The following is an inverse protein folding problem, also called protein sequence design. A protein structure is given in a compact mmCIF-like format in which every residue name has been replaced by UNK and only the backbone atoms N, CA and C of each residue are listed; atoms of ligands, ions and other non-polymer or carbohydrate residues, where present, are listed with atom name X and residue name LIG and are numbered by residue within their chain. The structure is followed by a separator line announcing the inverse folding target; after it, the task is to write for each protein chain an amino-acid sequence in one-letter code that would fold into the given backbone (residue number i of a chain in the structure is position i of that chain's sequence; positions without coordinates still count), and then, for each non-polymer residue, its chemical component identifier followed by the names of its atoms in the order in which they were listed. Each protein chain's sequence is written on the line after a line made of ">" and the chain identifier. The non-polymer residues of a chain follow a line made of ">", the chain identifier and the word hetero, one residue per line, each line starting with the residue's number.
data_IF_314613769112
#
_entry.id   IF_314613769112
#
_cell.length_a   1.000
_cell.length_b   1.000
_cell.length_c   1.000
_cell.angle_alpha   90.00
_cell.angle_beta   90.00
_cell.angle_gamma   90.00
#
_symmetry.space_group_name_H-M   'P 1'
#
loop_
_entity.id
_entity.type
_entity.pdbx_description
1 polymer ?
#
# COMPACT_ATOMS: atom_id res chain seq x y z
N UNK A 1 -47.06 6.90 23.39
CA UNK A 1 -46.80 6.81 25.22
C UNK A 1 -45.59 5.69 25.52
N UNK A 2 -44.10 6.30 25.99
CA UNK A 2 -43.39 5.16 26.64
C UNK A 2 -41.99 4.84 25.24
N UNK A 3 -41.44 6.18 25.32
CA UNK A 3 -40.01 6.65 25.11
C UNK A 3 -39.15 7.91 24.74
N UNK A 4 -39.60 8.56 25.68
CA UNK A 4 -39.41 9.76 25.95
C UNK A 4 -38.78 11.11 27.22
N UNK A 5 -38.74 9.90 28.19
CA UNK A 5 -38.49 10.26 29.45
C UNK A 5 -36.67 9.76 30.23
N UNK A 6 -36.00 9.42 29.11
CA UNK A 6 -34.59 8.92 29.44
C UNK A 6 -33.34 9.81 29.60
N UNK A 7 -33.55 11.15 28.61
CA UNK A 7 -32.98 11.71 28.73
C UNK A 7 -32.97 13.96 28.53
N UNK A 8 -32.88 13.70 29.98
CA UNK A 8 -33.38 14.72 31.02
C UNK A 8 -32.41 15.33 31.99
N UNK A 9 -32.07 14.16 32.69
CA UNK A 9 -31.20 13.57 33.38
C UNK A 9 -29.73 14.15 33.69
N UNK A 10 -29.10 13.90 32.79
CA UNK A 10 -27.48 14.00 32.47
C UNK A 10 -27.45 15.87 32.39
N UNK A 11 -28.45 16.65 31.46
CA UNK A 11 -27.96 18.20 31.37
C UNK A 11 -27.83 18.97 32.35
N UNK A 12 -28.28 18.44 33.68
CA UNK A 12 -28.71 19.22 34.71
C UNK A 12 -27.35 19.01 35.38
N UNK A 13 -25.94 18.99 35.29
CA UNK A 13 -24.98 19.21 36.50
C UNK A 13 -23.41 19.80 35.75
N UNK A 14 -24.27 21.00 34.81
CA UNK A 14 -23.16 21.37 34.19
C UNK A 14 -23.08 22.90 33.85
N UNK A 15 -24.08 23.60 34.63
CA UNK A 15 -24.34 24.79 34.49
C UNK A 15 -24.59 25.57 35.84
N UNK A 16 -24.24 25.54 36.76
CA UNK A 16 -23.98 26.32 38.10
C UNK A 16 -22.29 26.80 38.37
N UNK A 17 -22.11 28.07 37.53
CA UNK A 17 -21.21 28.49 38.24
C UNK A 17 -20.81 29.72 36.81
N UNK A 18 -21.62 31.01 37.53
CA UNK A 18 -21.44 32.36 36.25
C UNK A 18 -22.48 33.25 36.60
N UNK A 19 -21.80 34.11 37.60
CA UNK A 19 -22.42 35.37 37.97
C UNK A 19 -21.29 36.22 38.15
N UNK A 20 -20.96 37.08 37.50
CA UNK A 20 -21.19 38.31 36.98
C UNK A 20 -20.65 39.85 38.67
N UNK A 21 -19.77 40.58 38.15
CA UNK A 21 -19.13 41.33 38.79
C UNK A 21 -17.96 42.11 38.38
N UNK A 22 -18.36 43.48 37.76
CA UNK A 22 -18.01 44.40 36.77
C UNK A 22 -16.92 45.16 37.92
N UNK A 23 -15.56 45.81 37.45
CA UNK A 23 -14.50 46.41 38.48
C UNK A 23 -13.52 47.02 37.26
N UNK A 24 -13.66 48.42 36.73
CA UNK A 24 -12.76 49.55 35.93
C UNK A 24 -11.68 49.57 36.92
N UNK A 25 -10.28 50.22 36.82
CA UNK A 25 -9.94 51.09 37.61
C UNK A 25 -8.38 50.98 36.66
N UNK A 26 -8.18 51.90 36.00
CA UNK A 26 -6.41 52.42 35.69
C UNK A 26 -5.77 52.48 37.18
N UNK A 27 -4.47 52.34 37.21
CA UNK A 27 -3.28 53.10 37.36
C UNK A 27 -2.23 52.41 37.31
N UNK A 28 -1.06 53.33 37.56
CA UNK A 28 0.71 53.09 36.65
C UNK A 28 1.20 53.44 38.19
N UNK A 29 2.58 52.73 37.96
CA UNK A 29 3.57 53.25 38.23
C UNK A 29 4.21 52.83 40.30
N UNK A 30 5.57 51.75 39.93
CA UNK A 30 6.12 52.48 41.41
C UNK A 30 7.18 50.94 41.78
N UNK A 31 8.12 51.14 41.54
CA UNK A 31 8.81 50.51 42.57
C UNK A 31 9.83 49.15 43.14
N UNK A 32 10.78 49.43 42.46
CA UNK A 32 12.22 48.55 42.70
C UNK A 32 12.01 47.76 44.19
N UNK A 33 13.05 46.27 44.46
CA UNK A 33 13.31 46.10 45.51
C UNK A 33 12.60 44.86 46.35
N UNK A 34 12.61 43.64 46.22
CA UNK A 34 14.38 42.63 46.41
C UNK A 34 14.54 41.33 46.33
N UNK A 35 15.71 41.21 46.19
CA UNK A 35 16.42 39.70 46.10
C UNK A 35 15.75 38.62 46.51
N UNK A 36 15.33 37.50 46.05
CA UNK A 36 15.65 35.98 46.00
C UNK A 36 15.59 35.31 45.25
N UNK A 37 17.30 34.60 45.45
CA UNK A 37 17.55 33.56 45.01
C UNK A 37 16.64 32.59 44.55
N UNK A 38 15.79 32.02 43.23
CA UNK A 38 15.59 30.63 43.02
C UNK A 38 16.72 30.14 42.19
N UNK A 39 16.89 29.14 42.51
CA UNK A 39 17.93 27.98 42.28
C UNK A 39 17.57 27.64 40.68
N UNK A 40 18.27 27.52 39.69
CA UNK A 40 17.91 26.65 38.34
C UNK A 40 17.66 25.31 39.02
N UNK A 41 16.71 24.77 38.68
CA UNK A 41 16.41 23.12 38.99
C UNK A 41 16.39 22.68 37.23
N UNK A 42 17.55 22.61 36.73
CA UNK A 42 18.18 21.65 35.39
C UNK A 42 16.76 21.06 35.09
N UNK A 43 16.01 21.11 34.36
CA UNK A 43 15.04 19.57 34.24
C UNK A 43 15.58 18.56 32.97
N UNK A 44 16.63 18.07 33.49
CA UNK A 44 16.89 16.67 33.30
C UNK A 44 16.06 15.98 32.46
N UNK A 45 15.95 15.57 31.14
CA UNK A 45 14.80 14.96 30.50
C UNK A 45 15.02 13.62 31.39
N UNK A 46 13.90 12.15 31.49
CA UNK A 46 13.91 11.37 31.82
C UNK A 46 14.47 10.16 31.63
N UNK A 47 15.51 9.44 32.38
CA UNK A 47 16.74 8.66 31.19
C UNK A 47 15.28 7.70 30.43
N UNK A 48 15.78 7.47 29.27
CA UNK A 48 14.73 6.07 29.02
C UNK A 48 14.82 5.21 29.50
N UNK A 49 14.45 4.40 29.84
CA UNK A 49 14.33 3.26 30.11
C UNK A 49 15.22 2.11 29.52
N UNK A 50 16.26 1.13 30.17
CA UNK A 50 16.44 0.50 29.47
C UNK A 50 15.71 -0.78 28.43
N UNK A 51 16.33 -0.60 27.39
CA UNK A 51 15.83 -1.88 26.59
C UNK A 51 15.31 -2.91 27.23
N UNK A 52 14.34 -3.11 27.46
CA UNK A 52 13.70 -4.87 27.71
C UNK A 52 15.13 -5.84 26.86
N UNK A 53 15.61 -6.96 27.38
CA UNK A 53 16.53 -7.62 27.30
C UNK A 53 16.19 -8.43 25.64
N UNK A 54 16.93 -8.54 24.32
CA UNK A 54 16.76 -9.16 23.52
C UNK A 54 15.69 -10.71 23.40
N UNK A 55 14.86 -10.42 23.46
CA UNK A 55 13.91 -11.75 23.47
C UNK A 55 14.93 -13.09 23.00
N UNK A 56 14.93 -14.57 23.05
CA UNK A 56 15.38 -15.53 22.84
C UNK A 56 15.00 -15.58 21.85
N UNK A 57 15.68 -16.51 20.88
CA UNK A 57 15.42 -17.17 19.15
C UNK A 57 15.53 -18.15 19.00
N UNK A 58 14.80 -18.75 18.74
CA UNK A 58 14.86 -20.31 18.44
C UNK A 58 14.89 -20.82 17.08
N UNK A 59 15.97 -21.73 16.99
CA UNK A 59 15.91 -22.25 15.42
C UNK A 59 14.56 -23.32 15.35
N UNK A 60 14.10 -23.17 13.91
CA UNK A 60 13.05 -24.23 13.80
C UNK A 60 13.35 -25.84 14.20
N UNK A 61 14.83 -26.41 13.75
CA UNK A 61 15.00 -27.39 14.44
C UNK A 61 14.70 -28.17 16.11
N UNK A 62 15.41 -26.70 16.67
CA UNK A 62 15.05 -26.15 18.63
C UNK A 62 14.03 -26.79 19.10
N UNK A 63 12.68 -26.02 18.20
CA UNK A 63 11.49 -26.38 18.52
C UNK A 63 11.00 -27.59 18.17
N UNK A 64 11.02 -28.07 17.36
CA UNK A 64 10.83 -29.84 16.79
C UNK A 64 11.69 -30.46 17.47
N UNK A 65 13.00 -30.46 18.39
CA UNK A 65 13.39 -31.04 19.17
C UNK A 65 12.25 -30.68 20.96
N UNK A 66 12.20 -29.79 21.22
CA UNK A 66 11.31 -29.61 22.30
C UNK A 66 9.90 -30.39 22.20
N UNK A 67 8.98 -30.04 20.62
CA UNK A 67 7.94 -30.74 20.71
C UNK A 67 8.22 -32.27 21.21
N UNK A 68 9.21 -32.93 20.53
CA UNK A 68 9.67 -34.25 20.35
C UNK A 68 9.58 -34.85 21.68
N UNK A 69 10.30 -34.05 22.85
CA UNK A 69 10.44 -33.64 24.11
C UNK A 69 9.32 -33.45 25.17
N UNK A 70 8.08 -33.38 24.14
CA UNK A 70 6.26 -33.40 24.86
C UNK A 70 6.23 -32.37 25.55
N UNK A 71 7.03 -31.29 24.89
CA UNK A 71 6.77 -29.57 25.32
C UNK A 71 5.80 -28.87 24.25
N UNK A 72 4.33 -28.39 24.80
CA UNK A 72 3.40 -28.21 23.82
C UNK A 72 3.88 -26.08 23.93
N UNK A 73 4.45 -25.84 22.81
CA UNK A 73 5.13 -25.01 22.15
C UNK A 73 3.65 -24.84 21.04
N UNK A 74 3.35 -23.39 21.47
CA UNK A 74 2.97 -23.05 19.81
C UNK A 74 3.25 -21.61 19.12
N UNK A 75 3.03 -21.05 17.88
CA UNK A 75 3.25 -19.90 17.49
C UNK A 75 1.87 -18.47 17.27
N UNK A 76 2.18 -17.74 17.19
CA UNK A 76 1.42 -16.61 16.64
C UNK A 76 2.62 -15.72 15.71
N UNK A 77 2.74 -16.26 14.33
CA UNK A 77 3.23 -15.38 13.82
C UNK A 77 4.83 -15.90 14.11
N UNK A 78 5.70 -15.15 13.81
CA UNK A 78 7.58 -15.23 14.36
C UNK A 78 7.33 -15.38 16.32
N UNK A 79 6.37 -15.10 16.94
CA UNK A 79 6.54 -15.41 18.34
C UNK A 79 6.62 -16.65 18.97
N UNK A 80 6.94 -17.00 19.82
CA UNK A 80 6.69 -18.20 20.02
C UNK A 80 6.29 -18.17 21.83
N UNK A 81 5.47 -19.59 22.46
CA UNK A 81 4.67 -19.69 23.48
C UNK A 81 4.83 -21.04 24.40
N UNK A 82 5.48 -21.19 25.02
CA UNK A 82 5.61 -22.08 26.03
C UNK A 82 4.14 -22.31 26.70
N UNK A 83 3.02 -23.36 26.19
CA UNK A 83 2.03 -23.40 27.36
C UNK A 83 1.90 -24.69 27.80
N UNK A 84 2.80 -25.29 27.80
CA UNK A 84 3.76 -27.10 28.57
C UNK A 84 2.84 -26.73 29.89
N UNK A 85 3.11 -25.85 30.91
CA UNK A 85 2.57 -25.54 32.39
C UNK A 85 0.78 -25.44 31.77
N UNK A 86 0.66 -24.50 30.88
CA UNK A 86 -0.69 -24.12 31.27
C UNK A 86 -1.59 -25.17 30.31
N UNK A 87 -1.64 -26.01 29.68
CA UNK A 87 -2.09 -26.97 28.91
C UNK A 87 -3.45 -28.11 29.55
N UNK A 88 -3.18 -27.77 30.60
CA UNK A 88 -4.12 -28.74 31.71
C UNK A 88 -5.04 -27.85 32.09
N UNK A 89 -5.03 -26.16 32.04
CA UNK A 89 -5.74 -25.47 32.62
C UNK A 89 -5.98 -24.86 31.33
N UNK A 90 -6.15 -25.27 30.53
CA UNK A 90 -6.89 -24.20 29.44
C UNK A 90 -8.49 -24.69 29.00
N UNK A 91 -9.74 -23.74 29.10
CA UNK A 91 -10.67 -24.12 29.33
C UNK A 91 -11.10 -24.76 28.12
N UNK A 92 -10.67 -24.53 27.05
CA UNK A 92 -11.24 -25.20 25.82
C UNK A 92 -10.70 -26.85 25.58
N UNK A 93 -10.32 -27.39 26.88
CA UNK A 93 -9.42 -28.59 26.56
C UNK A 93 -8.46 -28.87 26.55
N UNK A 94 -7.58 -29.75 27.26
CA UNK A 94 -6.29 -30.20 26.80
C UNK A 94 -5.74 -30.67 25.29
N UNK A 95 -7.05 -31.67 24.84
CA UNK A 95 -6.86 -31.98 23.61
C UNK A 95 -6.43 -31.64 22.63
N UNK A 96 -7.22 -30.13 22.20
CA UNK A 96 -7.71 -29.15 21.51
C UNK A 96 -5.82 -28.32 21.53
N UNK A 97 -5.31 -28.15 22.66
CA UNK A 97 -4.15 -27.39 22.47
C UNK A 97 -3.06 -28.03 22.02
N UNK A 98 -2.94 -29.35 22.66
CA UNK A 98 -1.80 -30.44 21.68
C UNK A 98 -2.32 -30.60 20.38
N UNK A 99 -3.10 -30.67 19.96
CA UNK A 99 -3.18 -30.92 18.55
C UNK A 99 -2.54 -29.54 17.86
N UNK A 100 -2.87 -28.39 18.55
CA UNK A 100 -1.99 -27.47 17.79
C UNK A 100 -0.28 -27.23 18.28
N UNK A 101 -0.28 -28.00 18.87
CA UNK A 101 1.17 -28.06 19.28
C UNK A 101 2.11 -28.25 18.03
N UNK A 102 3.35 -26.87 18.15
CA UNK A 102 4.28 -26.79 16.79
C UNK A 102 3.58 -25.85 15.27
N UNK A 103 1.96 -25.85 15.93
CA UNK A 103 1.47 -25.16 14.63
C UNK A 103 0.68 -23.44 15.17
N UNK A 104 0.91 -22.28 13.95
CA UNK A 104 0.48 -21.10 14.40
C UNK A 104 -0.95 -20.96 14.50
N UNK A 105 -1.52 -20.89 15.89
CA UNK A 105 -2.66 -20.28 16.51
C UNK A 105 -3.44 -18.42 16.12
N UNK A 106 -2.40 -18.33 15.12
CA UNK A 106 -3.18 -16.89 15.21
C UNK A 106 -4.82 -16.53 14.71
N UNK A 107 -4.89 -17.59 13.81
CA UNK A 107 -5.72 -18.09 13.56
C UNK A 107 -7.10 -18.38 14.28
N UNK A 108 -6.31 -18.93 15.33
CA UNK A 108 -7.42 -20.12 16.04
C UNK A 108 -8.06 -19.21 17.15
N UNK A 109 -7.01 -18.08 17.40
CA UNK A 109 -7.66 -17.06 18.54
C UNK A 109 -8.67 -16.24 18.18
N UNK A 110 -8.98 -16.54 16.83
CA UNK A 110 -9.78 -15.55 16.42
C UNK A 110 -11.41 -16.17 16.08
N UNK A 111 -11.22 -17.77 15.49
CA UNK A 111 -12.12 -18.35 15.88
C UNK A 111 -12.27 -19.25 14.34
N UNK A 112 -13.05 -19.96 13.94
CA UNK A 112 -13.35 -21.21 15.09
C UNK A 112 -12.73 -21.80 15.81
N UNK A 113 -13.58 -23.08 16.80
CA UNK A 113 -14.66 -22.69 17.83
C UNK A 113 -15.17 -21.47 18.33
N UNK A 114 -14.35 -20.42 18.89
CA UNK A 114 -14.52 -19.17 19.61
C UNK A 114 -13.55 -18.29 19.59
N UNK A 115 -13.70 -16.86 19.22
CA UNK A 115 -12.96 -16.13 19.58
C UNK A 115 -12.46 -15.86 21.28
N UNK A 116 -11.30 -15.56 21.09
CA UNK A 116 -11.14 -15.52 22.39
C UNK A 116 -10.51 -14.42 22.85
N UNK A 117 -11.06 -13.65 24.12
CA UNK A 117 -11.00 -12.34 24.70
C UNK A 117 -9.78 -11.73 24.75
N UNK A 118 -9.49 -10.11 24.73
CA UNK A 118 -8.29 -9.36 24.64
C UNK A 118 -7.64 -9.94 25.88
N UNK A 119 -8.66 -10.70 27.59
CA UNK A 119 -7.92 -10.90 28.66
C UNK A 119 -6.96 -12.24 28.27
N UNK A 120 -7.54 -12.73 27.44
CA UNK A 120 -6.85 -14.47 26.86
C UNK A 120 -5.78 -14.06 26.20
N UNK A 121 -5.56 -12.92 25.33
CA UNK A 121 -4.86 -12.63 24.67
C UNK A 121 -3.42 -11.90 25.75
N UNK A 122 -4.12 -11.25 26.51
CA UNK A 122 -2.87 -10.58 27.59
C UNK A 122 -2.31 -11.28 28.21
N UNK A 123 -2.88 -13.22 28.33
CA UNK A 123 -2.61 -14.04 29.26
C UNK A 123 -1.86 -14.81 28.65
N UNK A 124 -1.92 -15.13 27.30
CA UNK A 124 -1.29 -15.60 26.28
C UNK A 124 0.97 -15.41 26.50
N UNK A 125 0.74 -13.86 26.47
CA UNK A 125 1.59 -12.86 26.61
C UNK A 125 2.71 -13.69 27.87
N UNK A 126 2.13 -14.10 28.92
CA UNK A 126 3.03 -14.58 29.94
C UNK A 126 3.47 -15.71 29.96
N UNK A 127 3.01 -16.59 28.54
CA UNK A 127 4.27 -18.00 28.21
C UNK A 127 4.90 -17.76 27.04
N UNK A 128 4.95 -16.23 27.03
CA UNK A 128 6.24 -15.76 25.78
C UNK A 128 7.38 -16.31 25.84
N UNK A 129 7.84 -17.33 25.22
CA UNK A 129 9.24 -17.83 25.29
C UNK A 129 11.07 -16.79 24.48
N UNK A 130 10.78 -16.54 23.18
CA UNK A 130 11.10 -15.94 22.54
C UNK A 130 10.40 -16.05 20.77
N UNK A 131 11.63 -15.56 19.64
CA UNK A 131 11.37 -15.49 18.72
C UNK A 131 11.68 -16.75 17.48
N UNK A 132 10.86 -17.15 16.63
CA UNK A 132 11.38 -18.21 15.81
C UNK A 132 12.29 -17.88 14.89
N UNK A 133 13.54 -18.58 14.44
CA UNK A 133 14.58 -17.78 13.40
C UNK A 133 14.01 -18.71 12.34
N UNK A 134 13.67 -17.72 11.20
CA UNK A 134 13.16 -18.27 9.94
C UNK A 134 11.46 -19.04 10.11
N UNK A 135 10.70 -18.91 9.88
CA UNK A 135 9.29 -19.67 9.58
C UNK A 135 9.75 -21.00 8.75
N UNK A 136 9.78 -22.12 9.00
CA UNK A 136 10.10 -23.42 8.16
C UNK A 136 8.84 -23.07 7.44
N UNK A 137 7.56 -22.32 7.12
CA UNK A 137 6.80 -22.21 6.22
C UNK A 137 6.92 -21.11 5.05
N UNK A 138 8.50 -20.09 5.88
CA UNK A 138 8.79 -19.11 5.05
C UNK A 138 9.49 -19.40 4.33
N UNK A 139 9.09 -19.40 2.52
CA UNK A 139 9.45 -20.00 1.69
C UNK A 139 10.80 -18.58 1.20
N UNK A 140 10.90 -18.14 1.96
CA UNK A 140 12.13 -17.19 1.48
C UNK A 140 12.89 -16.64 3.09
N UNK A 141 14.08 -16.33 2.84
CA UNK A 141 15.00 -15.52 4.30
C UNK A 141 14.34 -13.92 4.23
N UNK A 142 13.89 -13.79 4.97
CA UNK A 142 13.60 -12.23 5.20
C UNK A 142 14.47 -11.33 5.61
N UNK A 143 15.91 -12.01 6.17
CA UNK A 143 16.94 -11.20 6.33
C UNK A 143 17.83 -11.23 5.19
N UNK A 144 17.49 -11.43 4.14
CA UNK A 144 18.60 -11.29 2.77
C UNK A 144 17.25 -11.09 2.18
N UNK A 145 18.27 -10.11 0.95
CA UNK A 145 17.38 -9.42 0.03
C UNK A 145 16.65 -10.45 -1.07
N UNK A 146 15.63 -10.24 -1.05
CA UNK A 146 14.47 -11.05 -1.66
C UNK A 146 14.25 -11.64 -3.30
N UNK A 147 15.23 -10.65 -3.73
CA UNK A 147 14.84 -10.34 -5.86
C UNK A 147 15.27 -11.79 -6.30
N UNK A 148 16.66 -12.36 -5.70
CA UNK A 148 17.26 -13.37 -6.31
C UNK A 148 16.75 -14.77 -5.09
N UNK A 149 15.74 -14.76 -4.30
CA UNK A 149 15.32 -15.68 -3.43
C UNK A 149 13.66 -16.24 -4.53
N UNK A 150 13.20 -14.91 -4.80
CA UNK A 150 12.06 -15.20 -5.74
C UNK A 150 12.36 -15.97 -6.41
N UNK A 151 13.18 -15.90 -7.37
CA UNK A 151 12.89 -16.87 -8.42
C UNK A 151 13.32 -18.37 -8.25
N UNK A 152 13.44 -18.72 -7.26
CA UNK A 152 13.52 -20.07 -7.08
C UNK A 152 12.34 -20.48 -6.19
N UNK A 153 11.35 -19.80 -6.19
CA UNK A 153 10.14 -20.32 -5.45
C UNK A 153 8.85 -21.21 -6.54
N UNK A 154 9.70 -21.03 -7.80
CA UNK A 154 8.52 -21.85 -9.10
C UNK A 154 6.85 -22.09 -8.48
N UNK A 155 6.64 -23.03 -8.42
CA UNK A 155 5.29 -23.54 -8.21
C UNK A 155 4.48 -22.35 -7.33
N UNK A 156 5.35 -22.43 -6.16
CA UNK A 156 4.68 -22.20 -5.26
C UNK A 156 4.83 -19.96 -5.13
N UNK A 157 5.32 -19.84 -5.95
CA UNK A 157 5.37 -17.99 -5.88
C UNK A 157 4.08 -17.59 -6.24
N UNK A 158 2.94 -17.80 -7.60
CA UNK A 158 2.31 -17.27 -7.55
C UNK A 158 1.27 -17.37 -6.32
N UNK A 159 1.06 -18.22 -4.96
CA UNK A 159 0.72 -17.79 -4.24
C UNK A 159 1.11 -17.36 -3.01
N UNK A 160 2.37 -17.23 -2.85
CA UNK A 160 3.25 -17.00 -2.23
C UNK A 160 3.44 -14.82 -1.86
N UNK A 161 3.40 -14.48 -3.51
CA UNK A 161 3.04 -13.49 -3.58
C UNK A 161 2.12 -12.10 -3.39
N UNK A 162 1.19 -13.09 -3.84
CA UNK A 162 -0.01 -12.78 -3.11
C UNK A 162 -0.81 -12.83 -1.62
N UNK A 163 0.31 -12.77 -0.82
CA UNK A 163 0.06 -12.92 0.13
C UNK A 163 0.67 -12.01 0.72
N UNK A 164 -0.39 -10.67 1.60
CA UNK A 164 0.16 -9.65 1.96
C UNK A 164 1.23 -9.56 2.92
N UNK A 165 1.93 -8.77 3.68
CA UNK A 165 2.85 -8.96 4.65
C UNK A 165 3.03 -7.25 4.83
N UNK A 166 3.06 -7.03 6.07
CA UNK A 166 2.79 -5.52 6.43
C UNK A 166 4.33 -5.07 7.29
N UNK A 167 5.90 -6.31 6.44
CA UNK A 167 7.39 -5.57 7.29
C UNK A 167 7.63 -5.06 5.81
N UNK A 168 8.85 -4.29 6.35
CA UNK A 168 9.54 -3.43 5.00
C UNK A 168 10.27 -5.13 4.23
N UNK A 169 10.35 -4.92 2.77
CA UNK A 169 11.20 -5.83 2.21
C UNK A 169 12.53 -4.65 1.52
N UNK A 170 13.29 -5.62 1.10
CA UNK A 170 14.76 -5.49 0.72
C UNK A 170 15.01 -6.10 -0.55
N UNK A 171 15.14 -5.88 -1.49
CA UNK A 171 15.28 -6.44 -3.29
C UNK A 171 16.56 -6.73 -3.40
N UNK A 172 18.06 -5.60 -3.18
CA UNK A 172 18.99 -5.81 -3.08
C UNK A 172 20.09 -6.03 -2.26
N UNK A 173 21.19 -6.94 -2.58
CA UNK A 173 22.52 -6.73 -1.62
C UNK A 173 23.07 -5.34 -1.16
N UNK A 174 23.10 -4.55 -2.33
CA UNK A 174 23.69 -3.57 -2.84
C UNK A 174 22.86 -2.03 -1.84
N UNK A 175 23.46 -1.22 -0.59
CA UNK A 175 22.73 0.32 -0.47
C UNK A 175 22.40 0.79 -1.42
N UNK A 176 23.33 1.22 -2.86
CA UNK A 176 22.90 2.15 -3.48
C UNK A 176 22.08 1.33 -5.00
N UNK A 177 21.80 0.25 -5.30
CA UNK A 177 21.04 -0.17 -5.82
C UNK A 177 19.75 -0.75 -5.31
N UNK A 178 19.33 -0.57 -4.51
CA UNK A 178 18.29 -0.77 -2.76
C UNK A 178 17.73 0.66 -3.15
N UNK A 179 18.27 1.79 -2.88
CA UNK A 179 18.42 2.96 -2.90
C UNK A 179 17.49 3.62 -4.07
N UNK A 180 18.03 3.00 -5.19
CA UNK A 180 17.73 3.41 -6.44
C UNK A 180 16.07 2.36 -6.87
N UNK A 181 16.05 1.49 -6.50
CA UNK A 181 14.65 0.79 -6.50
C UNK A 181 13.69 0.84 -5.49
N UNK A 182 13.82 2.36 -4.51
CA UNK A 182 12.92 2.85 -3.55
C UNK A 182 12.69 4.34 -4.90
N UNK A 183 11.25 4.55 -4.48
CA UNK A 183 10.64 5.60 -5.42
C UNK A 183 9.78 6.41 -4.50
N UNK A 184 9.92 7.92 -4.79
CA UNK A 184 8.90 8.42 -3.26
C UNK A 184 7.58 9.22 -4.66
N UNK A 185 6.67 9.10 -4.08
CA UNK A 185 5.14 9.60 -4.57
C UNK A 185 5.49 10.64 -5.69
N UNK A 186 5.90 11.82 -5.07
CA UNK A 186 6.03 13.46 -5.74
C UNK A 186 7.47 12.89 -6.60
N UNK A 187 8.08 11.90 -7.09
CA UNK A 187 9.12 11.94 -8.04
C UNK A 187 8.41 12.11 -9.39
N UNK A 188 7.40 11.31 -9.53
CA UNK A 188 6.62 11.05 -10.37
C UNK A 188 5.77 12.41 -11.30
N UNK A 189 4.73 13.95 -10.30
CA UNK A 189 4.41 14.60 -10.77
C UNK A 189 5.97 15.22 -11.29
N UNK A 190 6.96 15.74 -10.64
CA UNK A 190 8.21 16.50 -11.07
C UNK A 190 8.91 16.17 -12.54
N UNK A 191 8.88 14.73 -12.35
CA UNK A 191 9.31 14.11 -13.70
C UNK A 191 8.85 14.52 -14.81
N UNK A 192 7.78 14.27 -14.73
CA UNK A 192 6.44 13.67 -16.03
C UNK A 192 5.53 15.23 -16.22
N UNK A 193 5.44 15.79 -14.85
CA UNK A 193 4.55 16.75 -15.49
C UNK A 193 5.15 18.28 -16.31
N UNK A 194 6.27 18.33 -16.37
CA UNK A 194 6.98 19.51 -16.73
C UNK A 194 7.63 18.58 -18.13
N UNK A 195 7.57 17.47 -18.62
CA UNK A 195 7.49 16.86 -19.55
C UNK A 195 6.71 17.17 -20.67
N UNK A 196 5.26 16.72 -19.96
CA UNK A 196 3.98 16.42 -20.67
C UNK A 196 3.69 18.10 -20.88
N UNK A 197 4.33 19.20 -19.61
CA UNK A 197 3.44 20.40 -20.31
C UNK A 197 4.32 20.98 -21.58
N UNK A 198 5.85 20.69 -21.30
CA UNK A 198 7.18 20.83 -22.92
C UNK A 198 6.41 20.38 -24.38
N UNK A 199 5.96 18.98 -23.96
CA UNK A 199 5.61 18.24 -25.38
C UNK A 199 4.27 19.26 -25.49
N UNK A 200 2.90 18.56 -24.76
CA UNK A 200 1.40 19.56 -25.29
C UNK A 200 2.00 21.48 -25.67
N UNK A 201 2.73 22.10 -25.30
CA UNK A 201 3.28 23.08 -25.77
C UNK A 201 4.13 23.23 -27.00
N UNK A 202 4.57 22.38 -27.32
CA UNK A 202 5.61 21.89 -28.59
C UNK A 202 4.86 21.41 -29.55
N UNK A 203 3.56 20.62 -29.48
CA UNK A 203 3.09 20.20 -30.07
C UNK A 203 1.49 20.75 -30.46
N UNK A 204 1.15 21.84 -29.95
CA UNK A 204 0.29 22.94 -30.01
C UNK A 204 0.51 23.37 -30.64
N UNK A 205 2.13 24.37 -30.59
CA UNK A 205 2.59 25.10 -31.94
C UNK A 205 2.89 24.31 -33.34
N UNK A 206 3.43 23.20 -33.35
CA UNK A 206 3.02 22.48 -34.55
C UNK A 206 1.58 22.40 -35.39
N UNK A 207 0.71 22.08 -34.68
CA UNK A 207 -0.73 22.15 -34.76
C UNK A 207 -0.98 23.87 -35.99
N UNK A 208 -0.46 24.82 -34.77
CA UNK A 208 -1.33 26.19 -35.42
C UNK A 208 0.00 26.65 -36.55
N UNK A 209 1.02 25.99 -36.50
CA UNK A 209 1.77 26.60 -38.07
C UNK A 209 0.71 25.69 -39.21
N UNK A 210 -0.41 24.96 -38.93
CA UNK A 210 -1.38 24.32 -40.05
C UNK A 210 -0.66 23.72 -40.95
N UNK A 211 0.80 23.51 -41.13
CA UNK A 211 1.62 22.21 -41.71
C UNK A 211 1.65 20.78 -41.48
N UNK A 212 0.69 20.07 -41.06
CA UNK A 212 1.00 18.79 -40.48
C UNK A 212 1.78 17.88 -41.62
N UNK A 213 2.65 17.39 -41.77
CA UNK A 213 2.69 16.42 -42.50
C UNK A 213 1.74 14.56 -42.33
N UNK A 214 1.21 14.54 -42.55
CA UNK A 214 0.21 12.96 -42.01
C UNK A 214 1.64 11.55 -42.26
N UNK A 215 2.05 12.04 -43.73
CA UNK A 215 3.09 10.78 -43.52
C UNK A 215 4.60 10.98 -44.34
N UNK A 216 5.29 10.80 -43.85
CA UNK A 216 6.78 10.79 -44.30
C UNK A 216 6.94 9.37 -44.89
N UNK A 217 6.18 9.26 -46.16
CA UNK A 217 6.47 7.97 -47.16
C UNK A 217 7.88 8.30 -47.83
N UNK A 218 8.84 7.11 -48.10
CA UNK A 218 10.24 7.81 -48.81
C UNK A 218 10.04 8.14 -50.02
N UNK A 219 8.38 8.75 -50.86
CA UNK A 219 8.27 8.64 -51.97
C UNK A 219 7.37 10.11 -52.52
N UNK A 220 6.62 10.28 -50.95
CA UNK A 220 5.32 11.60 -51.30
C UNK A 220 5.64 12.25 -50.24
N UNK A 221 5.20 13.26 -50.06
CA UNK A 221 4.99 14.10 -49.14
C UNK A 221 3.08 14.66 -48.92
N UNK A 222 2.63 14.30 -48.38
CA UNK A 222 1.27 14.69 -47.97
C UNK A 222 1.04 15.64 -46.71
N UNK A 223 0.51 16.56 -46.87
CA UNK A 223 0.27 17.45 -45.75
C UNK A 223 -0.95 17.98 -45.64
N UNK A 224 -1.54 17.55 -44.46
CA UNK A 224 -3.25 18.19 -44.43
C UNK A 224 -2.76 19.39 -43.35
N UNK A 225 -3.37 20.20 -43.42
CA UNK A 225 -3.89 21.44 -42.39
C UNK A 225 -4.60 21.22 -41.52
N UNK A 226 -4.36 20.42 -40.08
CA UNK A 226 -5.31 20.41 -39.39
C UNK A 226 -5.48 21.09 -38.27
N UNK A 227 -6.69 21.69 -37.92
CA UNK A 227 -6.73 23.09 -37.23
C UNK A 227 -6.10 22.81 -36.01
N UNK A 228 -5.62 23.77 -34.92
CA UNK A 228 -5.42 23.81 -33.76
C UNK A 228 -6.64 23.61 -32.77
N UNK A 229 -7.70 24.10 -32.93
CA UNK A 229 -8.82 23.38 -32.43
C UNK A 229 -9.02 21.89 -31.72
N UNK A 230 -8.49 21.56 -33.10
CA UNK A 230 -8.39 19.68 -32.55
C UNK A 230 -7.33 19.33 -31.10
N UNK A 231 -6.78 20.03 -30.88
CA UNK A 231 -5.14 19.56 -29.62
C UNK A 231 -6.32 19.44 -28.40
N UNK A 232 -7.06 20.06 -27.76
CA UNK A 232 -8.25 19.42 -27.01
C UNK A 232 -8.63 18.32 -27.01
N UNK A 233 -9.23 18.13 -28.42
CA UNK A 233 -10.10 16.45 -28.15
C UNK A 233 -8.84 15.08 -28.59
N UNK A 234 -7.91 15.84 -28.74
CA UNK A 234 -6.70 14.58 -29.12
C UNK A 234 -5.82 14.48 -28.13
N UNK A 235 -5.80 15.31 -27.25
CA UNK A 235 -4.96 15.14 -25.87
C UNK A 235 -5.73 14.55 -24.46
N UNK A 236 -7.42 15.15 -24.93
CA UNK A 236 -8.25 14.05 -24.54
C UNK A 236 -8.39 12.76 -25.00
N UNK A 237 -8.14 12.42 -26.14
CA UNK A 237 -8.47 11.02 -26.55
C UNK A 237 -6.95 10.12 -25.60
N UNK A 238 -5.61 10.56 -25.70
CA UNK A 238 -4.88 10.23 -25.30
C UNK A 238 -4.49 9.92 -23.69
N UNK A 239 -5.82 10.61 -23.37
CA UNK A 239 -6.27 10.66 -21.83
C UNK A 239 -6.68 9.32 -21.31
N UNK A 240 -7.99 9.55 -22.54
CA UNK A 240 -8.93 8.20 -22.24
C UNK A 240 -8.25 6.57 -23.12
N UNK A 241 -7.44 6.86 -23.99
CA UNK A 241 -6.49 5.75 -24.26
C UNK A 241 -5.37 5.46 -22.99
N UNK A 242 -4.98 6.30 -22.52
CA UNK A 242 -4.15 5.60 -21.26
C UNK A 242 -4.98 4.98 -19.97
N UNK A 243 -6.66 5.20 -20.04
CA UNK A 243 -7.35 4.50 -18.66
C UNK A 243 -7.14 2.73 -19.58
N UNK A 244 -7.20 2.62 -20.72
CA UNK A 244 -7.23 1.86 -21.27
C UNK A 244 -5.75 1.07 -21.19
N UNK A 245 -4.97 1.90 -21.06
CA UNK A 245 -3.46 0.97 -21.58
C UNK A 245 -3.23 0.12 -20.20
N UNK A 246 -3.39 1.52 -18.89
CA UNK A 246 -3.36 0.90 -17.71
C UNK A 246 -4.19 -0.32 -17.36
N UNK A 247 -5.49 -0.81 -17.95
CA UNK A 247 -6.46 -1.62 -17.50
C UNK A 247 -5.51 -2.90 -18.16
N UNK A 248 -4.89 -2.96 -19.26
CA UNK A 248 -4.40 -3.82 -20.20
C UNK A 248 -3.01 -4.32 -19.78
N UNK A 249 -2.18 -3.22 -19.40
CA UNK A 249 -0.93 -3.66 -18.59
C UNK A 249 -1.12 -4.06 -17.50
N UNK A 250 -1.98 -3.36 -16.31
CA UNK A 250 -2.56 -4.41 -14.83
C UNK A 250 -2.87 -5.68 -15.16
N UNK A 251 -3.94 -5.68 -16.15
CA UNK A 251 -4.33 -7.51 -16.57
C UNK A 251 -3.65 -7.88 -16.77
N UNK A 252 -2.54 -8.01 -18.03
CA UNK A 252 -1.71 -9.29 -18.95
C UNK A 252 -0.56 -9.24 -18.37
N UNK A 253 -0.21 -7.89 -17.99
CA UNK A 253 1.26 -7.83 -17.62
C UNK A 253 1.93 -7.93 -16.17
N UNK A 254 1.16 -7.05 -15.35
CA UNK A 254 0.94 -7.04 -14.01
C UNK A 254 0.45 -8.22 -13.14
N UNK A 255 -0.79 -8.66 -13.69
CA UNK A 255 -1.31 -9.98 -13.14
C UNK A 255 -0.57 -11.29 -14.22
N UNK A 256 0.00 -10.72 -14.89
CA UNK A 256 0.41 -12.08 -15.67
C UNK A 256 0.92 -13.62 -14.39
N UNK A 257 1.25 -14.77 -15.49
CA UNK A 257 1.29 -15.63 -14.34
C UNK A 257 2.50 -16.20 -15.18
N UNK A 258 3.85 -15.73 -13.96
CA UNK A 258 4.86 -16.27 -14.40
C UNK A 258 5.18 -18.01 -15.09
N UNK A 259 5.58 -18.63 -16.19
CA UNK A 259 6.04 -20.04 -15.72
C UNK A 259 6.52 -20.63 -14.68
N UNK A 260 6.79 -21.23 -14.00
CA UNK A 260 7.10 -22.90 -12.92
C UNK A 260 8.38 -22.50 -12.96
N UNK A 261 9.45 -22.94 -14.00
CA UNK A 261 10.51 -22.95 -14.62
C UNK A 261 11.27 -21.69 -14.59
N UNK A 262 10.91 -20.66 -14.93
CA UNK A 262 11.60 -19.55 -15.32
C UNK A 262 11.90 -18.74 -14.38
N UNK A 263 12.94 -19.02 -14.00
CA UNK A 263 13.76 -18.24 -12.70
C UNK A 263 13.23 -16.71 -12.87
N UNK A 264 14.09 -16.26 -14.35
CA UNK A 264 13.95 -15.06 -14.43
C UNK A 264 12.09 -13.79 -14.68
N UNK A 265 11.60 -14.99 -15.31
CA UNK A 265 10.26 -14.39 -15.27
C UNK A 265 9.49 -13.83 -14.13
N UNK A 266 9.70 -14.82 -13.39
CA UNK A 266 9.51 -15.01 -11.64
C UNK A 266 9.82 -13.64 -11.00
N UNK A 267 11.17 -13.12 -11.17
CA UNK A 267 12.05 -12.21 -10.87
C UNK A 267 11.36 -10.88 -11.32
N UNK A 268 11.47 -11.12 -12.58
CA UNK A 268 10.33 -9.82 -13.24
C UNK A 268 8.75 -9.24 -13.34
N UNK A 269 8.34 -10.16 -12.77
CA UNK A 269 6.86 -10.30 -12.13
C UNK A 269 7.02 -9.54 -10.64
N UNK A 270 8.00 -10.18 -10.18
CA UNK A 270 8.13 -9.54 -8.90
C UNK A 270 8.83 -8.37 -8.48
N UNK A 271 9.22 -7.93 -9.60
CA UNK A 271 9.58 -6.38 -9.61
C UNK A 271 8.53 -5.41 -10.08
N UNK A 272 8.05 -5.80 -11.12
CA UNK A 272 6.77 -4.75 -11.92
C UNK A 272 5.81 -4.78 -10.86
N UNK A 273 5.37 -5.96 -10.54
CA UNK A 273 3.99 -5.67 -9.73
C UNK A 273 3.89 -6.90 -8.36
N UNK A 274 4.72 -7.83 -8.05
CA UNK A 274 4.27 -8.76 -7.21
C UNK A 274 5.07 -7.70 -5.74
N UNK A 275 6.10 -7.29 -6.29
CA UNK A 275 6.47 -6.23 -4.65
C UNK A 275 5.41 -5.86 -4.14
N UNK A 276 4.33 -4.94 -4.73
CA UNK A 276 3.22 -4.07 -4.65
C UNK A 276 2.51 -5.28 -4.09
N UNK A 277 1.59 -6.02 -4.13
CA UNK A 277 0.91 -6.75 -3.45
C UNK A 277 1.33 -7.95 -2.71
N UNK A 278 2.62 -8.02 -2.53
CA UNK A 278 3.57 -8.43 -1.34
C UNK A 278 3.65 -7.82 -0.44
N UNK A 279 3.95 -6.20 -0.39
CA UNK A 279 4.25 -5.35 0.63
C UNK A 279 3.60 -3.91 0.17
N UNK A 280 1.87 -4.13 0.20
CA UNK A 280 1.42 -2.81 -0.17
C UNK A 280 1.03 -2.13 0.29
N UNK A 281 1.78 -1.87 1.85
CA UNK A 281 1.83 -0.87 2.65
C UNK A 281 3.62 -0.16 2.87
N UNK A 282 4.08 -0.43 1.52
CA UNK A 282 5.57 0.02 1.50
C UNK A 282 5.65 1.53 0.49
N UNK A 283 5.44 2.34 1.21
CA UNK A 283 5.37 3.73 0.45
C UNK A 283 6.27 3.83 -0.64
N UNK A 284 7.76 3.25 -0.12
CA UNK A 284 8.61 3.69 -1.33
C UNK A 284 8.56 2.77 -2.60
N UNK A 285 7.98 1.18 -2.56
CA UNK A 285 7.32 0.14 -3.60
C UNK A 285 6.38 0.18 -4.73
N UNK A 286 5.44 1.72 -4.65
CA UNK A 286 4.46 1.05 -5.13
C UNK A 286 4.64 2.16 -6.62
N UNK A 287 4.96 3.68 -6.66
CA UNK A 287 4.97 4.18 -7.71
C UNK A 287 5.97 3.78 -8.52
N UNK A 288 5.65 3.76 -9.88
CA UNK A 288 6.53 2.95 -11.18
C UNK A 288 7.77 3.86 -10.90
N UNK A 289 9.08 3.23 -10.96
CA UNK A 289 10.38 3.81 -10.81
C UNK A 289 10.91 5.19 -12.26
N UNK A 290 11.13 6.06 -12.22
CA UNK A 290 11.40 6.92 -13.42
C UNK A 290 12.48 6.48 -14.44
N UNK A 291 13.12 5.68 -13.87
CA UNK A 291 14.40 4.87 -15.67
C UNK A 291 13.77 4.14 -15.79
N UNK A 292 13.16 2.67 -15.47
CA UNK A 292 12.14 1.86 -16.24
C UNK A 292 10.76 2.58 -16.48
N UNK A 293 10.16 3.44 -16.09
CA UNK A 293 8.94 4.35 -16.82
C UNK A 293 9.50 4.85 -17.68
N UNK A 294 10.71 5.59 -17.91
CA UNK A 294 11.19 6.10 -19.55
C UNK A 294 11.71 5.13 -20.73
N UNK A 295 11.54 4.07 -20.46
CA UNK A 295 11.81 2.80 -21.20
C UNK A 295 10.57 2.47 -21.87
N UNK A 296 9.69 2.34 -21.06
CA UNK A 296 7.85 2.04 -21.41
C UNK A 296 7.27 3.26 -22.13
N UNK A 297 7.57 4.64 -21.78
CA UNK A 297 7.26 5.87 -22.01
C UNK A 297 7.80 6.15 -23.33
N UNK A 298 8.98 5.71 -23.73
CA UNK A 298 10.01 5.98 -24.84
C UNK A 298 9.64 5.10 -25.75
N UNK A 299 9.10 3.80 -25.24
CA UNK A 299 8.15 2.31 -26.35
C UNK A 299 7.04 3.12 -26.94
N UNK A 300 6.51 3.28 -26.26
CA UNK A 300 4.33 4.38 -26.52
C UNK A 300 5.46 5.37 -27.33
N UNK A 301 5.95 6.56 -27.23
CA UNK A 301 6.42 7.67 -27.06
C UNK A 301 6.80 7.52 -29.39
N UNK A 302 7.69 6.42 -29.09
CA UNK A 302 8.26 6.53 -30.83
C UNK A 302 7.22 5.16 -31.50
N UNK A 303 6.36 4.41 -30.92
CA UNK A 303 5.32 3.32 -31.14
C UNK A 303 4.20 4.38 -31.76
N UNK A 304 3.76 5.60 -31.03
CA UNK A 304 2.89 6.32 -31.35
C UNK A 304 3.28 7.45 -32.97
N UNK A 305 4.77 8.06 -32.94
CA UNK A 305 5.09 8.85 -33.86
C UNK A 305 5.59 7.56 -35.16
N UNK A 306 5.57 6.50 -34.96
CA UNK A 306 5.66 5.45 -36.24
C UNK A 306 3.88 5.33 -37.11
N UNK A 307 3.58 5.50 -35.96
CA UNK A 307 1.67 4.96 -36.50
C UNK A 307 1.05 6.16 -37.08
N UNK A 308 1.23 7.39 -36.46
CA UNK A 308 0.56 8.80 -36.46
C UNK A 308 0.95 9.58 -36.71
N UNK A 309 0.76 10.57 -37.83
CA UNK A 309 1.17 11.96 -37.95
C UNK A 309 2.31 12.72 -36.83
N UNK A 310 3.17 13.32 -36.99
CA UNK A 310 3.88 13.92 -35.70
C UNK A 310 3.45 14.89 -34.70
N UNK A 311 2.29 15.69 -35.09
CA UNK A 311 1.72 16.47 -34.32
C UNK A 311 1.02 15.34 -33.39
N UNK A 312 0.09 14.76 -34.03
CA UNK A 312 -1.28 14.25 -33.97
C UNK A 312 -0.70 13.38 -32.31
N UNK A 313 0.08 12.01 -32.86
CA UNK A 313 1.11 10.96 -32.04
C UNK A 313 1.38 12.20 -30.83
N UNK A 314 2.18 13.22 -30.93
CA UNK A 314 3.10 13.58 -30.16
C UNK A 314 1.46 14.43 -28.85
N UNK A 315 0.37 14.83 -29.51
CA UNK A 315 -0.53 15.51 -28.80
C UNK A 315 -1.39 13.95 -28.05
N UNK A 316 -1.85 13.00 -28.73
CA UNK A 316 -2.28 11.82 -28.10
C UNK A 316 -0.86 11.56 -27.26
N UNK A 317 0.16 11.68 -27.24
CA UNK A 317 1.05 10.63 -26.04
C UNK A 317 1.19 12.10 -24.95
N UNK A 318 1.21 13.16 -24.99
CA UNK A 318 1.31 14.09 -24.31
C UNK A 318 0.01 13.96 -23.26
N UNK A 319 -1.28 13.81 -23.70
CA UNK A 319 -2.60 13.34 -22.79
C UNK A 319 -2.28 11.91 -22.24
N UNK A 320 -2.08 10.92 -22.85
CA UNK A 320 -1.08 9.66 -22.17
C UNK A 320 -0.65 9.51 -21.50
N UNK A 321 0.41 10.26 -21.30
CA UNK A 321 1.92 10.82 -20.11
C UNK A 321 1.03 11.69 -18.98
N UNK A 322 0.41 12.39 -19.15
CA UNK A 322 -0.90 13.31 -18.10
C UNK A 322 -1.80 12.34 -17.50
N UNK A 323 -2.31 11.20 -18.31
CA UNK A 323 -3.19 9.94 -18.18
C UNK A 323 -1.85 8.90 -16.83
N UNK A 324 -1.00 8.77 -16.87
CA UNK A 324 0.03 7.68 -16.73
C UNK A 324 -0.06 8.70 -15.17
N UNK A 325 0.61 9.95 -15.08
CA UNK A 325 0.53 10.64 -14.21
C UNK A 325 -0.68 10.62 -13.14
N UNK A 326 -1.81 10.71 -13.47
CA UNK A 326 -3.03 10.45 -12.72
C UNK A 326 -3.55 9.40 -11.92
N UNK A 327 -2.78 8.40 -13.40
CA UNK A 327 -3.09 6.74 -12.80
C UNK A 327 -2.36 6.58 -11.79
N UNK A 328 -1.15 6.95 -11.26
CA UNK A 328 0.25 6.65 -10.33
C UNK A 328 -0.22 7.29 -8.74
N UNK A 329 -1.03 8.36 -9.17
CA UNK A 329 -1.12 9.47 -8.10
C UNK A 329 -2.76 8.91 -7.43
N UNK A 330 -3.54 8.54 -8.26
CA UNK A 330 -4.62 7.75 -7.68
C UNK A 330 -4.38 6.16 -7.15
N UNK A 331 -3.62 5.49 -7.52
CA UNK A 331 -3.09 4.50 -6.76
C UNK A 331 -2.17 4.55 -5.73
N UNK A 332 -1.40 5.65 -5.62
CA UNK A 332 -0.95 6.24 -4.41
C UNK A 332 -2.06 6.60 -3.43
N UNK A 333 -2.78 7.35 -3.53
CA UNK A 333 -3.58 7.92 -3.41
C UNK A 333 -4.50 7.00 -2.43
N UNK A 334 -4.81 5.45 -3.00
CA UNK A 334 -5.86 4.56 -2.83
C UNK A 334 -5.33 3.81 -1.48
N UNK A 335 -4.00 3.82 -1.57
CA UNK A 335 -3.28 3.28 -0.59
C UNK A 335 -3.09 3.69 0.74
N UNK A 336 -2.40 4.91 0.46
CA UNK A 336 -2.04 6.36 1.92
C UNK A 336 -3.00 6.97 1.87
N UNK A 337 -4.25 7.20 1.31
CA UNK A 337 -4.46 8.55 1.37
C UNK A 337 -5.82 8.41 2.17
N UNK A 338 -6.63 8.99 2.69
CA UNK A 338 -8.44 8.75 3.59
C UNK A 338 -9.32 9.50 2.79
N UNK A 339 -10.08 9.04 1.43
CA UNK A 339 -10.79 9.29 0.81
C UNK A 339 -11.91 9.97 1.63
N UNK A 340 -12.69 10.95 1.11
CA UNK A 340 -14.19 11.04 2.39
C UNK A 340 -15.17 9.82 2.10
N UNK A 341 -15.83 9.17 2.83
CA UNK A 341 -16.72 8.07 2.88
C UNK A 341 -17.84 8.56 1.95
N UNK A 342 -18.01 7.71 0.95
CA UNK A 342 -19.11 7.75 -0.04
C UNK A 342 -18.68 8.90 -1.07
N UNK A 343 -16.92 9.20 -1.65
CA UNK A 343 -17.22 9.81 -2.84
C UNK A 343 -16.32 9.03 -3.74
N UNK A 344 -16.14 9.25 -4.83
CA UNK A 344 -15.66 7.80 -6.34
C UNK A 344 -14.26 7.68 -5.44
N UNK A 345 -13.44 8.01 -5.37
CA UNK A 345 -12.35 7.88 -4.57
C UNK A 345 -12.51 6.89 -3.43
N UNK A 346 -13.28 7.36 -2.64
CA UNK A 346 -13.96 6.21 -1.31
C UNK A 346 -14.15 4.61 -2.02
N UNK A 347 -15.10 4.98 -3.28
CA UNK A 347 -15.34 3.27 -4.03
C UNK A 347 -13.87 2.89 -4.09
N UNK A 348 -12.96 3.65 -5.02
CA UNK A 348 -12.15 3.10 -5.65
C UNK A 348 -11.23 2.26 -4.69
N UNK A 349 -11.37 2.96 -4.01
CA UNK A 349 -10.05 2.68 -2.02
C UNK A 349 -10.66 1.75 -1.76
N UNK A 350 -11.75 1.16 -1.69
CA UNK A 350 -12.37 0.34 -1.60
C UNK A 350 -12.41 -1.32 -2.13
N UNK A 351 -12.58 -1.02 -3.94
CA UNK A 351 -12.44 -1.91 -4.64
C UNK A 351 -11.02 -2.11 -5.13
N UNK A 352 -10.12 -1.24 -4.89
CA UNK A 352 -8.61 -1.69 -5.21
C UNK A 352 -7.76 -2.55 -3.98
N UNK A 353 -8.67 -2.45 -2.76
CA UNK A 353 -8.24 -2.49 -1.47
C UNK A 353 -8.94 -4.24 -1.96
N UNK A 354 -9.97 -4.59 -2.06
CA UNK A 354 -10.56 -5.52 -2.50
C UNK A 354 -9.51 -6.85 -3.09
N UNK A 355 -9.46 -6.02 -4.61
CA UNK A 355 -8.17 -6.72 -5.53
C UNK A 355 -7.12 -7.14 -4.94
N UNK A 356 -6.58 -6.23 -4.13
CA UNK A 356 -5.05 -6.87 -3.38
C UNK A 356 -5.18 -8.05 -2.35
N UNK A 357 -6.24 -8.17 -1.29
CA UNK A 357 -6.62 -8.64 -0.38
C UNK A 357 -7.76 -10.04 -0.52
N UNK A 358 -8.53 -9.77 -1.66
CA UNK A 358 -9.87 -11.04 -1.61
C UNK A 358 -10.18 -11.27 -3.31
N UNK A 359 -9.75 -10.89 -4.06
CA UNK A 359 -10.18 -10.82 -5.88
C UNK A 359 -9.15 -10.37 -6.44
N UNK A 360 -7.54 -11.16 -6.47
CA UNK A 360 -6.18 -10.68 -7.48
C UNK A 360 -6.86 -10.89 -8.86
N UNK A 361 -7.52 -11.85 -9.28
CA UNK A 361 -8.03 -11.76 -10.83
C UNK A 361 -9.13 -11.03 -11.02
N UNK A 362 -9.25 -9.52 -10.12
CA UNK A 362 -10.46 -8.95 -10.63
C UNK A 362 -10.28 -7.56 -10.10
N UNK A 363 -10.59 -6.83 -11.06
CA UNK A 363 -10.95 -5.54 -10.38
C UNK A 363 -9.38 -4.45 -11.03
N UNK A 364 -8.94 -4.90 -12.18
CA UNK A 364 -7.85 -4.10 -13.05
C UNK A 364 -7.65 -2.86 -12.82
N UNK A 365 -9.11 -2.33 -12.76
CA UNK A 365 -9.56 -0.98 -13.13
C UNK A 365 -8.60 0.09 -11.68
N UNK A 366 -7.49 1.06 -11.43
CA UNK A 366 -7.33 1.81 -10.66
C UNK A 366 -7.89 3.02 -10.90
N UNK A 367 -7.97 3.85 -12.05
CA UNK A 367 -8.19 5.02 -12.23
C UNK A 367 -9.66 5.32 -12.45
N UNK A 368 -10.39 3.98 -13.00
CA UNK A 368 -11.75 3.91 -13.09
C UNK A 368 -12.51 2.37 -13.61
N UNK A 369 -13.02 2.25 -13.09
CA UNK A 369 -13.79 0.75 -13.23
C UNK A 369 -14.46 0.34 -14.58
N UNK A 370 -14.38 1.26 -15.13
CA UNK A 370 -15.22 1.10 -16.53
C UNK A 370 -14.49 0.07 -17.56
N UNK A 371 -13.10 -0.28 -17.81
CA UNK A 371 -12.95 -1.48 -18.36
C UNK A 371 -12.91 -2.75 -17.85
N UNK A 372 -13.32 -3.15 -16.31
CA UNK A 372 -14.08 -3.98 -15.50
C UNK A 372 -15.29 -4.31 -15.98
N UNK A 373 -16.05 -3.26 -16.05
CA UNK A 373 -17.09 -3.22 -16.33
C UNK A 373 -17.21 -3.84 -17.84
N UNK A 374 -16.67 -3.37 -18.99
CA UNK A 374 -16.96 -3.53 -20.46
C UNK A 374 -16.20 -5.14 -20.84
N UNK A 375 -15.21 -5.61 -19.92
CA UNK A 375 -14.23 -6.57 -20.05
C UNK A 375 -14.53 -8.21 -18.87
N UNK A 376 -15.88 -7.50 -18.20
CA UNK A 376 -16.31 -8.61 -16.70
C UNK A 376 -15.05 -8.84 -15.84
N UNK A 377 -14.40 -8.22 -15.40
CA UNK A 377 -13.61 -8.11 -14.59
C UNK A 377 -14.13 -7.58 -13.43
N UNK A 378 -15.26 -7.13 -13.04
CA UNK A 378 -15.50 -6.20 -12.11
C UNK A 378 -15.74 -7.10 -10.98
N UNK A 379 -14.96 -6.50 -9.63
CA UNK A 379 -15.18 -7.50 -8.59
C UNK A 379 -16.87 -7.48 -7.54
N UNK A 380 -17.31 -8.61 -7.75
CA UNK A 380 -18.51 -8.80 -7.38
C UNK A 380 -18.92 -7.74 -5.88
N UNK A 381 -20.02 -6.96 -5.28
CA UNK A 381 -20.79 -6.38 -4.74
C UNK A 381 -21.15 -7.98 -3.80
N UNK A 382 -20.54 -7.81 -2.47
CA UNK A 382 -20.93 -9.08 -2.06
C UNK A 382 -22.06 -8.40 -1.09
N UNK A 383 -23.33 -8.87 -1.28
CA UNK A 383 -24.11 -8.10 -0.09
C UNK A 383 -23.77 -7.93 1.43
N UNK A 384 -23.74 -6.66 2.20
CA UNK A 384 -23.47 -6.61 3.19
C UNK A 384 -24.54 -7.70 4.22
N UNK A 385 -24.34 -8.22 5.11
CA UNK A 385 -25.25 -9.38 5.77
C UNK A 385 -26.26 -8.07 6.10
N UNK A 386 -27.57 -8.00 6.10
CA UNK A 386 -28.52 -6.90 7.00
C UNK A 386 -28.31 -7.63 8.33
N UNK A 387 -27.60 -7.21 9.14
CA UNK A 387 -27.94 -7.55 10.87
C UNK A 387 -29.68 -7.02 10.99
N UNK A 388 -30.00 -8.53 10.90
CA UNK A 388 -31.55 -8.74 11.39
C UNK A 388 -31.84 -8.82 12.60
#
# INVERSE_FOLDING_TARGET
>A
MGARHANEQVRRRLTSQGGSGSGDVRGALGGRGAYAQASSCELRSPAMAPAPPPAASFSPAEVQRRLAAGACWVRCGARLYDLTGFVRHHPGGEQLLRARAGQDVSADLDGPPHRHSDNARRWLEQYYVGDLQGDPQDLVDWRKPLLWQVGHLGEKYDEWVHQPVTRPIRLFHSDLIEALSKTVWYSVPIIWVPLMLYLSWSYYRTLAQGNVRLFMSFTTEYSVAMPESMFPGLFMLGLLLWSLVEYLIHRFLFHMKPPNDSYYLIMLHFVMHGQHHKAPFDESRLVFPPVPASLVIAFFYVFLRLILPEAVGGTVFAGGLLGYVIYDMIHYYLHFGSPHKGSYLYHLKAHHVKHHFAHQQSGFGISTKFWDHFFHTLIPEEPHPKIQ
#
